data_IF_440977703572
#
_entry.id   IF_440977703572
#
_cell.length_a   1.000
_cell.length_b   1.000
_cell.length_c   1.000
_cell.angle_alpha   90.00
_cell.angle_beta   90.00
_cell.angle_gamma   90.00
#
_symmetry.space_group_name_H-M   'P 1'
#
loop_
_entity.id
_entity.type
_entity.pdbx_description
1 polymer ?
#
# COMPACT_ATOMS: atom_id res chain seq x y z
N UNK A 1 -12.63 -26.60 0.28
CA UNK A 1 -11.80 -26.63 1.26
C UNK A 1 -12.99 -26.03 2.41
N UNK A 2 -12.52 -26.54 3.56
CA UNK A 2 -13.62 -26.35 5.09
C UNK A 2 -13.46 -24.98 5.31
N UNK A 3 -14.16 -24.72 5.76
CA UNK A 3 -13.71 -22.60 6.16
C UNK A 3 -12.77 -22.58 7.09
N UNK A 4 -12.25 -23.69 8.24
CA UNK A 4 -11.67 -23.33 9.08
C UNK A 4 -10.08 -24.06 8.02
N UNK A 5 -9.91 -24.57 7.06
CA UNK A 5 -8.52 -25.00 6.28
C UNK A 5 -8.41 -23.80 6.05
N UNK A 6 -9.10 -23.01 5.07
CA UNK A 6 -9.41 -21.49 4.26
C UNK A 6 -8.46 -20.52 5.50
N UNK A 7 -8.83 -20.20 6.75
CA UNK A 7 -7.99 -19.53 7.91
C UNK A 7 -6.94 -19.58 7.78
N UNK A 8 -6.79 -21.25 8.16
CA UNK A 8 -5.54 -21.59 8.86
C UNK A 8 -4.30 -21.14 7.05
N UNK A 9 -4.61 -21.29 6.52
CA UNK A 9 -3.87 -21.26 4.96
C UNK A 9 -3.63 -19.42 5.06
N UNK A 10 -4.40 -18.71 4.94
CA UNK A 10 -4.75 -17.09 4.97
C UNK A 10 -3.79 -16.70 6.05
N UNK A 11 -3.78 -17.37 7.56
CA UNK A 11 -2.71 -17.18 8.85
C UNK A 11 -1.45 -17.44 8.86
N UNK A 12 -0.90 -18.81 7.76
CA UNK A 12 0.48 -19.06 7.83
C UNK A 12 0.67 -17.94 6.41
N UNK A 13 -0.28 -17.34 5.65
CA UNK A 13 0.48 -16.93 4.24
C UNK A 13 0.43 -15.09 5.20
N UNK A 14 0.04 -15.11 5.87
CA UNK A 14 -0.04 -13.34 6.93
C UNK A 14 1.48 -14.10 7.18
N UNK A 15 1.76 -14.72 8.45
CA UNK A 15 2.73 -14.61 9.02
C UNK A 15 3.98 -14.94 8.11
N UNK A 16 3.82 -15.22 6.90
CA UNK A 16 5.16 -15.41 6.17
C UNK A 16 5.56 -13.79 5.54
N UNK A 17 4.31 -13.57 4.60
CA UNK A 17 4.70 -12.27 4.22
C UNK A 17 5.15 -11.17 4.88
N UNK A 18 4.06 -11.51 5.85
CA UNK A 18 4.71 -10.27 7.32
C UNK A 18 6.30 -10.09 7.49
N UNK A 19 6.83 -11.12 7.77
CA UNK A 19 7.88 -11.57 7.95
C UNK A 19 8.90 -11.06 6.81
N UNK A 20 8.67 -11.31 5.85
CA UNK A 20 9.28 -10.92 4.29
C UNK A 20 8.99 -9.43 4.10
N UNK A 21 7.86 -9.20 4.61
CA UNK A 21 7.78 -6.94 4.48
C UNK A 21 8.54 -6.79 5.82
N UNK A 22 8.80 -7.09 6.69
CA UNK A 22 9.47 -7.02 7.21
C UNK A 22 10.99 -7.08 7.50
N UNK A 23 11.52 -7.81 6.78
CA UNK A 23 13.36 -8.34 6.13
C UNK A 23 13.30 -7.22 4.81
N UNK A 24 12.24 -7.70 3.92
CA UNK A 24 12.23 -6.35 2.46
C UNK A 24 11.70 -5.42 2.34
N UNK A 25 11.15 -4.82 3.44
CA UNK A 25 10.03 -3.63 3.58
C UNK A 25 8.44 -3.57 2.73
N UNK A 26 9.03 -4.08 1.29
CA UNK A 26 7.77 -3.79 0.65
C UNK A 26 7.28 -4.92 -0.19
N UNK A 27 8.13 -5.90 -0.49
CA UNK A 27 7.71 -7.09 -0.75
C UNK A 27 6.77 -7.67 -0.39
N UNK A 28 6.28 -8.15 0.91
CA UNK A 28 5.18 -8.53 0.91
C UNK A 28 3.82 -8.73 0.72
N UNK A 29 3.42 -7.09 0.73
CA UNK A 29 2.31 -7.23 0.69
C UNK A 29 1.22 -7.23 -1.26
N UNK A 30 2.74 -7.24 -2.12
CA UNK A 30 2.57 -7.92 -3.17
C UNK A 30 2.23 -9.26 -3.19
N UNK A 31 3.11 -10.20 -2.44
CA UNK A 31 3.07 -11.92 -3.06
C UNK A 31 2.06 -12.02 -1.69
N UNK A 32 1.22 -11.37 -0.49
CA UNK A 32 0.19 -11.79 -0.02
C UNK A 32 -0.98 -11.01 -0.71
N UNK A 33 -1.04 -10.27 -1.36
CA UNK A 33 -2.16 -10.18 -2.00
C UNK A 33 -2.28 -10.70 -3.68
N UNK A 34 -1.15 -11.45 -3.94
CA UNK A 34 -1.00 -12.48 -4.88
C UNK A 34 -1.51 -13.77 -4.44
N UNK A 35 -1.49 -14.31 -3.21
CA UNK A 35 -2.02 -15.69 -2.41
C UNK A 35 -3.57 -15.37 -2.53
N UNK A 36 -4.07 -14.33 -1.40
CA UNK A 36 -4.98 -13.98 -1.23
C UNK A 36 -6.50 -14.01 -3.08
N UNK A 37 -5.80 -13.33 -4.17
CA UNK A 37 -5.99 -13.40 -4.93
C UNK A 37 -6.82 -14.89 -5.39
N UNK A 38 -6.27 -16.01 -5.46
CA UNK A 38 -5.75 -17.05 -5.26
C UNK A 38 -7.10 -18.03 -4.29
N UNK A 39 -7.58 -17.40 -3.55
CA UNK A 39 -8.19 -17.98 -2.39
C UNK A 39 -9.62 -17.27 -2.59
N UNK A 40 -10.20 -15.90 -2.20
CA UNK A 40 -11.08 -15.03 -2.19
C UNK A 40 -11.37 -14.44 -3.63
N UNK A 41 -12.61 -14.01 -3.94
CA UNK A 41 -12.92 -12.94 -4.54
C UNK A 41 -12.00 -11.50 -4.49
N UNK A 42 -11.93 -10.72 -5.75
CA UNK A 42 -11.42 -9.66 -5.91
C UNK A 42 -11.20 -8.68 -4.74
N UNK A 43 -12.40 -8.56 -4.36
CA UNK A 43 -12.79 -7.28 -3.85
C UNK A 43 -13.01 -7.92 -2.07
N UNK A 44 -13.35 -9.22 -1.98
CA UNK A 44 -12.37 -9.50 -0.87
C UNK A 44 -11.55 -9.87 -0.21
N UNK A 45 -10.66 -10.37 -1.40
CA UNK A 45 -9.03 -9.67 -1.35
C UNK A 45 -8.18 -9.12 -0.83
N UNK A 46 -9.15 -7.71 -1.96
CA UNK A 46 -8.13 -6.28 -1.74
C UNK A 46 -8.65 -5.84 -0.16
N UNK A 47 -10.05 -6.27 0.64
CA UNK A 47 -10.22 -5.61 1.81
C UNK A 47 -9.77 -6.30 3.04
N UNK A 48 -9.41 -7.64 2.57
CA UNK A 48 -8.40 -8.49 3.57
C UNK A 48 -7.41 -7.93 3.62
N UNK A 49 -6.59 -7.73 2.55
CA UNK A 49 -5.13 -7.01 2.41
C UNK A 49 -5.28 -6.03 3.44
N UNK A 50 -6.09 -4.75 3.29
CA UNK A 50 -5.83 -3.88 3.21
C UNK A 50 -5.85 -4.04 5.07
N UNK A 51 -7.03 -4.90 5.56
CA UNK A 51 -6.95 -5.01 6.91
C UNK A 51 -5.75 -5.23 7.43
N UNK A 52 -5.02 -6.66 6.90
CA UNK A 52 -3.89 -6.62 7.34
C UNK A 52 -2.88 -5.90 7.42
N UNK A 53 -2.98 -5.02 6.27
CA UNK A 53 -1.54 -4.28 6.37
C UNK A 53 -1.69 -3.10 7.32
N UNK A 54 -3.04 -2.70 7.78
CA UNK A 54 -3.65 -1.58 8.48
C UNK A 54 -2.98 -2.12 10.32
N UNK A 55 -3.02 -3.11 10.53
CA UNK A 55 -1.92 -3.89 11.29
C UNK A 55 -0.95 -3.78 11.42
N UNK A 56 -0.50 -5.09 10.34
CA UNK A 56 1.26 -4.63 10.40
C UNK A 56 1.54 -3.72 10.55
N UNK A 57 1.27 -2.61 9.06
CA UNK A 57 1.63 -0.95 9.05
C UNK A 57 1.50 -0.15 10.02
N UNK A 58 0.40 -0.66 10.94
CA UNK A 58 0.06 0.18 12.39
C UNK A 58 1.33 0.04 13.43
N UNK A 59 1.20 -1.53 13.78
CA UNK A 59 2.01 -1.83 14.90
C UNK A 59 3.51 -1.06 14.45
N UNK A 60 3.97 -1.03 13.34
CA UNK A 60 5.58 -0.34 12.75
C UNK A 60 5.51 1.60 13.07
N UNK A 61 4.06 1.90 12.79
CA UNK A 61 4.06 3.65 12.82
C UNK A 61 3.63 3.79 14.26
N UNK A 62 3.50 2.85 15.37
CA UNK A 62 3.13 3.05 16.78
C UNK A 62 4.41 3.09 17.47
N UNK A 63 5.59 1.64 16.98
CA UNK A 63 6.77 1.98 17.77
C UNK A 63 7.69 3.38 16.88
N UNK A 64 7.64 3.76 15.96
CA UNK A 64 8.02 4.56 15.36
C UNK A 64 6.76 5.94 15.70
N UNK A 65 6.36 6.16 16.66
CA UNK A 65 5.24 6.99 16.37
C UNK A 65 6.07 8.67 16.86
N UNK A 66 7.54 8.59 17.74
CA UNK A 66 8.14 10.03 17.74
C UNK A 66 8.74 10.10 16.72
N UNK A 67 8.58 9.82 15.83
CA UNK A 67 9.13 10.15 14.39
C UNK A 67 8.32 10.78 13.18
N UNK A 68 7.49 10.41 13.47
CA UNK A 68 6.08 10.83 12.78
C UNK A 68 5.83 12.41 12.70
N UNK A 69 5.96 13.04 11.32
CA UNK A 69 5.12 14.52 11.30
C UNK A 69 3.73 14.33 10.71
N UNK A 70 3.20 14.52 12.22
CA UNK A 70 1.99 14.56 12.20
C UNK A 70 1.14 15.76 10.77
N UNK A 71 1.59 16.43 10.67
CA UNK A 71 0.90 17.81 9.60
C UNK A 71 1.32 16.90 8.39
N UNK A 72 2.04 16.07 7.28
CA UNK A 72 2.32 15.30 7.00
C UNK A 72 1.79 14.28 6.29
N UNK A 73 1.52 13.66 7.52
CA UNK A 73 0.34 12.72 7.71
C UNK A 73 -1.28 12.76 7.45
N UNK A 74 -1.31 13.87 8.22
CA UNK A 74 -2.85 14.60 7.77
C UNK A 74 -2.95 15.03 6.75
N UNK A 75 -2.01 15.77 5.90
CA UNK A 75 -2.35 15.91 4.10
C UNK A 75 -1.65 14.53 3.01
N UNK A 76 -1.20 13.73 3.72
CA UNK A 76 -1.19 12.11 2.85
C UNK A 76 -3.19 11.54 3.29
N UNK A 77 -3.41 11.04 4.84
CA UNK A 77 -5.09 11.13 4.54
C UNK A 77 -5.52 11.91 3.90
N UNK A 78 -5.65 13.33 4.08
CA UNK A 78 -6.36 14.15 2.91
C UNK A 78 -6.96 13.69 1.43
N UNK A 79 -5.29 13.17 1.25
CA UNK A 79 -5.21 12.95 -0.05
C UNK A 79 -5.94 11.33 -0.40
N UNK A 80 -5.66 10.43 0.47
CA UNK A 80 -6.07 8.88 0.46
C UNK A 80 -8.02 9.67 0.47
N UNK A 81 -8.35 10.33 1.22
CA UNK A 81 -9.84 10.34 1.40
C UNK A 81 -10.56 11.03 -0.02
N UNK A 82 -9.75 12.18 -0.51
CA UNK A 82 -9.87 12.24 -1.66
C UNK A 82 -9.92 11.60 -3.06
N UNK A 83 -9.28 10.36 -2.94
CA UNK A 83 -9.10 9.58 -3.68
C UNK A 83 -10.41 8.42 -3.61
N UNK A 84 -10.61 8.39 -1.94
CA UNK A 84 -11.53 7.03 -1.88
C UNK A 84 -13.01 7.92 -2.27
N UNK A 85 -13.12 9.28 -2.04
CA UNK A 85 -14.19 9.67 -2.46
C UNK A 85 -14.57 9.74 -3.75
N UNK A 86 -13.64 10.20 -4.81
CA UNK A 86 -13.56 9.49 -6.53
C UNK A 86 -13.64 8.43 -6.73
N UNK A 87 -13.44 7.21 -6.10
CA UNK A 87 -13.53 5.90 -6.29
C UNK A 87 -15.25 5.56 -6.29
N UNK A 88 -15.57 6.16 -5.01
CA UNK A 88 -16.51 6.02 -4.44
C UNK A 88 -17.86 6.65 -5.54
N UNK A 89 -17.71 7.82 -5.84
CA UNK A 89 -18.54 8.15 -7.06
C UNK A 89 -18.51 7.95 -8.11
N UNK A 90 -17.60 7.06 -8.47
CA UNK A 90 -16.99 6.73 -10.21
C UNK A 90 -17.70 5.28 -9.49
N UNK A 91 -18.03 4.25 -8.72
CA UNK A 91 -18.88 3.25 -8.02
C UNK A 91 -17.60 2.63 -8.81
N UNK A 92 -16.38 2.57 -8.61
CA UNK A 92 -15.38 1.54 -9.05
C UNK A 92 -15.63 0.06 -8.41
N UNK A 93 -15.14 -0.50 -8.94
CA UNK A 93 -15.45 -2.11 -8.66
C UNK A 93 -14.31 -2.71 -9.21
N UNK A 94 -13.06 -3.24 -8.60
CA UNK A 94 -11.85 -3.62 -8.99
C UNK A 94 -12.40 -5.09 -9.43
N UNK A 95 -11.99 -5.60 -10.85
CA UNK A 95 -11.87 -6.66 -11.66
C UNK A 95 -10.39 -7.51 -12.08
N UNK A 96 -10.47 -8.50 -11.55
CA UNK A 96 -8.97 -9.12 -12.06
C UNK A 96 -8.12 -9.18 -12.56
N UNK A 97 -8.66 -8.48 -13.73
CA UNK A 97 -8.16 -8.34 -15.09
C UNK A 97 -7.29 -7.12 -14.57
N UNK A 98 -7.89 -6.02 -14.02
CA UNK A 98 -7.18 -4.25 -14.26
C UNK A 98 -6.29 -4.76 -13.16
N UNK A 99 -6.56 -5.61 -11.74
CA UNK A 99 -5.82 -5.46 -10.76
C UNK A 99 -4.51 -6.16 -11.21
N UNK A 100 -4.20 -7.51 -11.95
CA UNK A 100 -3.27 -8.06 -12.63
C UNK A 100 -2.32 -7.38 -13.42
N UNK A 101 -3.19 -6.39 -14.07
CA UNK A 101 -2.35 -5.33 -14.92
C UNK A 101 -1.71 -4.41 -14.45
N UNK A 102 -2.17 -3.97 -13.55
CA UNK A 102 -2.02 -2.55 -12.70
C UNK A 102 -0.78 -3.22 -11.89
N UNK A 103 -0.77 -4.08 -11.21
CA UNK A 103 0.26 -5.21 -10.38
C UNK A 103 1.38 -5.55 -11.19
N UNK A 104 1.53 -5.60 -12.41
CA UNK A 104 2.19 -6.44 -13.40
C UNK A 104 2.66 -4.77 -14.23
N UNK A 105 2.31 -3.67 -13.52
CA UNK A 105 2.87 -2.44 -14.46
C UNK A 105 3.83 -1.99 -12.88
N UNK A 106 3.38 -1.91 -11.74
CA UNK A 106 3.95 -1.68 -10.48
C UNK A 106 5.71 -1.80 -10.74
N UNK A 107 6.46 -2.60 -11.07
CA UNK A 107 7.91 -3.04 -11.63
C UNK A 107 8.49 -1.71 -12.81
N UNK A 108 7.64 -1.30 -13.64
CA UNK A 108 7.83 -0.07 -14.22
C UNK A 108 8.30 1.33 -13.73
N UNK A 109 7.49 1.44 -12.70
CA UNK A 109 7.25 2.58 -12.09
C UNK A 109 8.80 2.66 -11.18
N UNK A 110 9.86 1.70 -11.01
CA UNK A 110 11.06 1.32 -9.99
C UNK A 110 12.16 1.70 -10.84
N UNK A 111 11.87 1.37 -12.46
CA UNK A 111 12.99 2.07 -13.41
C UNK A 111 12.41 3.62 -13.99
N UNK A 112 11.67 3.97 -13.80
CA UNK A 112 11.38 5.42 -13.82
C UNK A 112 12.55 6.37 -13.53
N UNK A 113 13.61 7.06 -14.17
CA UNK A 113 14.08 7.99 -13.78
C UNK A 113 14.03 8.46 -12.85
N UNK A 114 14.88 9.00 -11.27
CA UNK A 114 14.82 8.85 -10.65
C UNK A 114 15.00 10.87 -10.55
N UNK A 115 15.42 11.36 -11.74
CA UNK A 115 15.56 13.07 -11.98
C UNK A 115 14.15 13.39 -12.68
N UNK A 116 13.73 12.40 -13.47
CA UNK A 116 12.22 12.88 -14.00
C UNK A 116 11.20 13.02 -12.93
N UNK A 117 11.36 12.07 -11.81
CA UNK A 117 10.22 13.00 -10.48
C UNK A 117 10.50 13.15 -9.55
N UNK A 118 10.76 14.42 -9.34
CA UNK A 118 11.55 15.26 -7.92
C UNK A 118 10.73 15.18 -7.10
N UNK A 119 10.13 14.16 -6.45
CA UNK A 119 8.91 14.35 -5.88
C UNK A 119 9.53 14.02 -4.13
N UNK A 120 8.69 14.47 -3.10
CA UNK A 120 9.61 15.11 -1.76
C UNK A 120 8.34 14.86 -0.79
N UNK A 121 8.13 14.05 0.05
CA UNK A 121 6.93 13.85 1.09
C UNK A 121 7.05 14.49 1.72
N UNK A 122 7.96 15.51 2.40
CA UNK A 122 7.97 16.89 3.05
C UNK A 122 7.32 17.68 2.70
N UNK A 123 7.25 17.79 1.07
CA UNK A 123 6.34 18.80 0.85
C UNK A 123 4.46 18.69 0.96
N UNK A 124 3.46 19.56 1.36
CA UNK A 124 2.33 19.16 1.75
C UNK A 124 1.63 18.93 0.82
N UNK A 125 2.44 19.90 -0.66
CA UNK A 125 1.07 19.61 -1.89
C UNK A 125 1.22 18.03 -2.47
N UNK A 126 2.76 17.80 -2.22
CA UNK A 126 3.35 15.83 -2.41
C UNK A 126 3.17 15.06 -1.96
N UNK A 127 2.78 15.10 -0.63
CA UNK A 127 2.17 14.06 0.93
C UNK A 127 0.67 14.21 0.24
N UNK A 128 -0.12 15.14 -0.07
CA UNK A 128 -1.44 14.98 -0.47
C UNK A 128 -1.38 13.92 -1.95
N UNK A 129 -0.51 14.51 -2.98
CA UNK A 129 -0.56 13.59 -4.08
C UNK A 129 0.18 12.29 -4.23
N UNK A 130 0.71 12.05 -3.04
CA UNK A 130 1.24 10.85 -2.15
C UNK A 130 0.24 9.75 -2.24
N UNK A 131 -0.90 10.67 -1.02
CA UNK A 131 -1.87 9.85 -0.19
C UNK A 131 -2.98 9.64 -1.32
N UNK A 132 -3.03 10.51 -2.20
CA UNK A 132 -4.09 10.74 -3.76
C UNK A 132 -3.75 9.00 -4.40
N UNK A 133 -2.29 9.22 -4.97
CA UNK A 133 -2.13 8.32 -6.24
C UNK A 133 -1.49 7.21 -5.32
N UNK A 134 -0.70 7.17 -4.15
CA UNK A 134 -0.01 5.90 -3.48
C UNK A 134 -1.49 5.46 -2.97
N UNK A 135 -2.34 6.03 -1.93
CA UNK A 135 -3.36 5.42 -1.21
C UNK A 135 -4.69 4.89 -1.67
N UNK A 136 -5.01 5.98 -2.97
CA UNK A 136 -6.22 5.81 -4.07
C UNK A 136 -5.73 4.52 -4.69
N UNK A 137 -4.50 3.87 -5.51
CA UNK A 137 -4.18 3.04 -5.65
C UNK A 137 -3.88 1.20 -4.89
N UNK A 138 -3.56 2.03 -3.60
CA UNK A 138 -3.76 1.03 -2.47
C UNK A 138 -5.23 0.70 -2.29
N UNK A 139 -6.36 1.18 -2.52
CA UNK A 139 -7.57 1.24 -2.01
C UNK A 139 -8.16 0.51 -3.60
N UNK A 140 -7.63 1.17 -4.37
CA UNK A 140 -8.00 0.56 -5.94
C UNK A 140 -7.65 -1.07 -6.40
N UNK A 141 -6.39 -1.52 -6.11
CA UNK A 141 -5.85 -2.69 -6.21
C UNK A 141 -5.28 -3.27 -5.37
N UNK A 142 -5.16 -2.41 -4.38
CA UNK A 142 -4.62 -3.40 -2.87
C UNK A 142 -3.23 -3.29 -2.83
N UNK A 143 -2.35 -2.88 -3.44
CA UNK A 143 -1.15 -2.48 -3.54
C UNK A 143 -0.52 -1.26 -4.17
N UNK A 144 0.78 -0.13 -3.17
CA UNK A 144 1.07 0.56 -4.09
C UNK A 144 2.30 0.85 -3.85
N UNK A 145 3.15 0.07 -3.13
CA UNK A 145 4.43 0.09 -2.60
C UNK A 145 5.36 0.90 -3.35
N UNK A 146 5.66 0.51 -4.58
CA UNK A 146 6.83 1.36 -5.79
C UNK A 146 6.07 2.74 -5.83
N UNK A 147 4.62 3.12 -5.56
CA UNK A 147 4.12 3.90 -5.73
C UNK A 147 4.89 5.28 -5.10
N UNK A 148 4.35 4.70 -3.68
CA UNK A 148 4.84 5.41 -2.83
C UNK A 148 6.29 5.79 -2.30
N UNK A 149 6.56 4.84 -2.99
CA UNK A 149 8.55 5.04 -2.69
C UNK A 149 9.05 6.30 -3.30
N UNK A 150 8.52 6.23 -4.85
CA UNK A 150 9.08 7.29 -5.42
C UNK A 150 8.98 8.47 -4.76
N UNK A 151 8.06 8.90 -3.97
CA UNK A 151 7.76 9.98 -3.20
C UNK A 151 8.40 10.15 -1.62
N UNK A 152 9.18 9.22 -1.30
CA UNK A 152 10.15 9.08 -0.01
C UNK A 152 11.44 8.94 -0.59
N UNK A 153 12.23 8.68 -1.58
CA UNK A 153 13.32 8.35 -2.10
C UNK A 153 13.71 9.75 -2.06
N UNK A 154 13.75 10.73 -1.94
CA UNK A 154 14.75 12.10 -2.10
C UNK A 154 13.90 12.49 -1.12
N UNK A 155 13.23 12.05 0.54
CA UNK A 155 13.06 12.66 1.72
C UNK A 155 14.01 12.70 2.72
N UNK A 156 14.51 13.75 2.93
CA UNK A 156 15.50 13.74 4.30
C UNK A 156 14.59 13.57 5.48
N UNK A 157 13.55 12.54 5.74
CA UNK A 157 13.41 12.45 6.95
C UNK A 157 14.01 11.66 7.74
N UNK A 158 15.04 12.21 9.08
CA UNK A 158 15.81 11.30 9.64
C UNK A 158 15.06 10.20 9.94
N UNK A 159 15.81 8.89 10.12
CA UNK A 159 15.90 8.36 10.58
C UNK A 159 16.53 7.18 11.88
N UNK A 160 17.54 7.82 12.32
CA UNK A 160 18.24 8.26 13.40
C UNK A 160 18.09 9.58 13.97
N UNK A 161 18.26 9.48 15.58
CA UNK A 161 18.92 10.31 15.86
C UNK A 161 20.56 9.68 16.70
#
# INVERSE_FOLDING_TARGET
MTSLGLGITVAIAVLLTSTLSGIFGMAGGLVLLAVLLTLLPVATAIAVQGAIQIVANGSRAWFSREFIDWRILGMICIGLLGAAVLLYLVRYIPDLATVCIAIGLMPILVWIPKHWLALDASKPLHALLCGFFGGGLNLAVGVSGPTVDIFFIRTQMDRRK
#
